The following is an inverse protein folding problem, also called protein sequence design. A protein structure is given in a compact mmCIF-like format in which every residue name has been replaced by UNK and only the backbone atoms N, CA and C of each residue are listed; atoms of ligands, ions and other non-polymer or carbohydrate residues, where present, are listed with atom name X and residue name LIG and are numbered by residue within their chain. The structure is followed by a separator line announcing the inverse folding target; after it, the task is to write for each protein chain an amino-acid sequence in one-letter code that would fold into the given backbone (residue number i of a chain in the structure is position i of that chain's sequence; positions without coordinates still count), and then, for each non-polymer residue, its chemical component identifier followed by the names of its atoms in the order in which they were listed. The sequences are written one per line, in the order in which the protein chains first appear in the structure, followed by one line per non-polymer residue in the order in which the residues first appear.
data_IF_948902003096
#
_entry.id   IF_948902003096
#
_cell.length_a   1.000
_cell.length_b   1.000
_cell.length_c   1.000
_cell.angle_alpha   90.00
_cell.angle_beta   90.00
_cell.angle_gamma   90.00
#
_symmetry.space_group_name_H-M   'P 1'
#
loop_
_entity.id
_entity.type
_entity.pdbx_description
1 polymer ?
#
# COMPACT_ATOMS: atom_id res chain seq x y z
N UNK A 1 -8.55 12.41 10.35
CA UNK A 1 -8.26 13.43 10.88
C UNK A 1 -6.59 12.90 11.06
N UNK A 2 -6.32 12.44 12.17
CA UNK A 2 -5.37 12.25 12.77
C UNK A 2 -4.32 11.39 12.02
N UNK A 3 -4.83 10.44 11.33
CA UNK A 3 -3.98 8.97 10.49
C UNK A 3 -3.30 10.24 9.42
N UNK A 4 -4.43 10.55 8.94
CA UNK A 4 -4.46 10.92 7.38
C UNK A 4 -3.17 12.33 7.64
N UNK A 5 -3.16 13.00 8.54
CA UNK A 5 -2.62 14.60 8.27
C UNK A 5 -0.85 13.82 8.83
N UNK A 6 -0.69 12.92 9.31
CA UNK A 6 0.50 12.29 10.02
C UNK A 6 0.89 11.17 8.00
N UNK A 7 -0.03 10.84 7.39
CA UNK A 7 0.81 10.20 6.88
C UNK A 7 0.79 11.81 5.29
N UNK A 8 -0.02 12.68 5.21
CA UNK A 8 0.40 13.82 4.63
C UNK A 8 2.02 14.40 4.99
N UNK A 9 2.04 14.62 6.30
CA UNK A 9 3.51 14.80 6.56
C UNK A 9 4.57 13.87 6.20
N UNK A 10 4.55 12.75 6.52
CA UNK A 10 5.27 11.70 5.99
C UNK A 10 5.55 11.64 4.46
N UNK A 11 4.40 11.91 3.52
CA UNK A 11 4.40 12.15 2.04
C UNK A 11 5.67 13.11 1.65
N UNK A 12 4.86 14.59 2.33
CA UNK A 12 5.98 15.64 2.30
C UNK A 12 7.45 15.41 2.45
N UNK A 13 7.42 14.76 3.29
CA UNK A 13 9.05 14.47 3.82
C UNK A 13 9.77 13.76 2.84
N UNK A 14 9.69 12.57 2.18
CA UNK A 14 9.56 11.72 1.13
C UNK A 14 9.80 11.96 -0.21
N UNK A 15 8.59 12.99 -0.38
CA UNK A 15 8.61 14.08 -1.30
C UNK A 15 9.69 14.55 -1.61
N UNK A 16 10.04 15.64 -1.24
CA UNK A 16 10.54 16.67 -0.52
C UNK A 16 12.51 15.85 -0.88
N UNK A 17 12.38 14.98 0.44
CA UNK A 17 13.94 13.92 -0.01
C UNK A 17 13.86 13.57 -1.26
N UNK A 18 12.95 12.80 -1.81
CA UNK A 18 13.42 12.04 -3.28
C UNK A 18 13.25 13.73 -4.31
N UNK A 19 12.69 14.42 -3.98
CA UNK A 19 13.36 15.58 -5.31
C UNK A 19 14.46 15.90 -5.07
N UNK A 20 14.97 16.45 -3.46
CA UNK A 20 16.34 17.11 -3.46
C UNK A 20 17.47 16.03 -3.93
N UNK A 21 17.45 14.69 -4.45
CA UNK A 21 18.04 13.66 -4.26
C UNK A 21 18.13 12.99 -5.93
N UNK A 22 19.45 13.92 -6.37
CA UNK A 22 19.41 13.50 -8.42
C UNK A 22 20.14 12.05 -8.29
N UNK A 23 21.16 11.59 -7.45
CA UNK A 23 21.60 11.00 -7.28
C UNK A 23 20.70 9.57 -7.31
N UNK A 24 21.11 8.49 -8.18
CA UNK A 24 20.37 7.27 -8.43
C UNK A 24 20.29 5.80 -6.85
N UNK A 25 21.72 5.63 -6.47
CA UNK A 25 21.28 4.94 -5.51
C UNK A 25 21.08 5.37 -3.98
N UNK A 26 20.94 6.94 -3.87
CA UNK A 26 20.62 7.56 -2.89
C UNK A 26 18.50 6.90 -3.06
N UNK A 27 18.59 8.07 -4.29
CA UNK A 27 17.24 7.80 -4.79
C UNK A 27 16.57 6.47 -4.34
N UNK A 28 17.10 5.46 -4.48
CA UNK A 28 16.97 3.41 -4.36
C UNK A 28 16.75 3.40 -2.78
N UNK A 29 17.58 4.15 -2.32
CA UNK A 29 17.75 4.17 -0.89
C UNK A 29 16.42 4.48 0.07
N UNK A 30 15.88 6.02 -0.72
CA UNK A 30 14.88 6.63 -0.02
C UNK A 30 13.59 5.69 -0.75
N UNK A 31 13.54 5.06 -1.78
CA UNK A 31 12.35 4.07 -1.82
C UNK A 31 12.29 3.07 -1.24
N UNK A 32 13.16 2.71 -0.93
CA UNK A 32 13.85 1.38 0.33
C UNK A 32 13.01 1.98 1.67
N UNK A 33 13.39 2.87 2.02
CA UNK A 33 13.05 3.57 3.55
C UNK A 33 11.03 4.11 3.14
N UNK A 34 10.87 4.63 2.22
CA UNK A 34 9.47 4.78 2.17
C UNK A 34 8.70 3.71 1.67
N UNK A 35 8.87 2.85 1.08
CA UNK A 35 8.27 1.15 0.80
C UNK A 35 7.97 0.62 2.35
N UNK A 36 9.30 0.46 3.26
CA UNK A 36 9.45 -0.18 4.51
C UNK A 36 8.96 0.75 5.68
N UNK A 37 8.26 2.08 5.55
CA UNK A 37 7.67 2.76 6.74
C UNK A 37 6.62 2.53 6.96
N UNK A 38 5.96 2.10 8.34
CA UNK A 38 4.97 0.88 8.88
C UNK A 38 3.34 2.38 8.71
N UNK A 39 3.96 3.38 8.63
CA UNK A 39 2.88 4.10 8.37
C UNK A 39 2.35 4.61 6.97
N UNK A 40 3.26 4.33 6.32
CA UNK A 40 3.30 5.41 4.62
C UNK A 40 2.44 4.42 3.76
N UNK A 41 1.19 4.38 3.43
CA UNK A 41 0.67 3.24 2.52
C UNK A 41 -0.13 4.03 1.28
N UNK A 42 0.30 5.25 0.90
CA UNK A 42 0.84 6.31 -0.53
C UNK A 42 1.79 6.50 -1.06
N UNK A 43 2.04 6.19 -2.37
CA UNK A 43 3.02 6.45 -2.67
C UNK A 43 2.94 7.02 -4.27
N UNK A 44 1.87 7.01 -4.79
CA UNK A 44 1.35 8.02 -5.51
C UNK A 44 1.96 9.55 -6.22
N UNK A 45 2.16 10.16 -4.95
CA UNK A 45 3.06 11.53 -5.67
C UNK A 45 4.59 11.27 -5.47
N UNK A 46 4.80 10.06 -4.72
CA UNK A 46 6.36 9.85 -4.69
C UNK A 46 6.78 9.40 -6.04
N UNK A 47 5.98 8.81 -6.64
CA UNK A 47 6.12 7.76 -8.30
C UNK A 47 5.72 8.64 -9.19
N UNK A 48 4.99 10.04 -8.91
CA UNK A 48 4.94 11.12 -9.87
C UNK A 48 6.15 12.09 -9.96
N UNK A 49 6.83 11.80 -8.94
CA UNK A 49 8.34 12.83 -9.13
C UNK A 49 9.12 12.28 -10.75
N UNK A 50 9.52 13.34 -11.22
CA UNK A 50 10.14 13.42 -12.10
C UNK A 50 11.66 12.79 -12.07
N UNK A 51 12.42 13.16 -10.77
CA UNK A 51 13.75 12.04 -10.13
C UNK A 51 13.47 10.35 -10.74
N UNK A 52 12.45 9.87 -9.96
CA UNK A 52 11.76 8.85 -9.74
C UNK A 52 11.87 8.31 -11.13
N UNK A 53 10.63 8.77 -12.27
CA UNK A 53 10.43 8.62 -13.73
C UNK A 53 12.12 7.92 -14.31
N UNK A 54 12.94 8.75 -14.04
CA UNK A 54 14.10 9.12 -14.58
C UNK A 54 15.06 7.61 -14.24
N UNK A 55 14.87 7.18 -13.30
CA UNK A 55 15.19 6.15 -12.34
C UNK A 55 15.10 4.29 -13.63
N UNK A 56 13.56 4.62 -14.61
CA UNK A 56 13.60 3.44 -15.57
C UNK A 56 14.92 3.78 -16.39
N UNK A 57 15.58 4.96 -16.53
CA UNK A 57 16.42 4.40 -17.75
C UNK A 57 17.69 4.34 -17.03
N UNK A 58 17.87 3.96 -15.92
CA UNK A 58 19.07 3.54 -15.09
C UNK A 58 18.92 1.82 -14.46
N UNK A 59 19.93 1.59 -14.14
CA UNK A 59 20.21 -0.51 -13.76
C UNK A 59 19.43 -0.26 -12.26
N UNK A 60 18.52 0.81 -11.43
CA UNK A 60 17.35 0.86 -10.18
C UNK A 60 16.16 1.13 -10.94
N UNK A 61 16.35 0.54 -12.24
CA UNK A 61 14.38 0.52 -13.20
C UNK A 61 13.61 -0.53 -11.97
N UNK A 62 14.02 -1.25 -11.32
CA UNK A 62 13.72 -2.99 -10.29
C UNK A 62 12.76 -1.87 -9.12
N UNK A 63 13.73 -1.02 -8.66
CA UNK A 63 12.93 -0.15 -7.23
C UNK A 63 11.99 0.83 -8.25
N UNK A 64 11.62 1.10 -9.59
CA UNK A 64 10.76 1.81 -9.49
C UNK A 64 9.76 0.61 -9.80
N UNK A 65 10.07 -0.15 -10.50
CA UNK A 65 8.68 -1.55 -10.96
C UNK A 65 8.13 -2.30 -9.29
N UNK A 66 9.45 -1.90 -8.22
CA UNK A 66 8.92 -2.39 -6.82
C UNK A 66 7.70 -1.34 -6.47
N UNK A 67 8.31 -0.24 -6.52
CA UNK A 67 7.08 1.25 -5.90
C UNK A 67 5.85 1.42 -6.79
N UNK A 68 5.44 1.05 -8.10
CA UNK A 68 4.55 0.87 -8.97
C UNK A 68 3.39 -0.32 -8.40
N UNK A 69 4.46 -1.51 -8.33
CA UNK A 69 3.65 -2.50 -7.34
C UNK A 69 3.25 -2.24 -6.11
N UNK A 70 3.66 -1.18 -5.48
CA UNK A 70 3.24 -0.75 -3.82
C UNK A 70 2.24 0.33 -4.46
N UNK A 71 2.40 1.28 -5.57
CA UNK A 71 1.00 2.24 -5.49
C UNK A 71 -0.30 1.13 -6.07
N UNK A 72 -0.25 0.59 -7.21
CA UNK A 72 -1.25 -0.22 -7.68
C UNK A 72 -1.32 -1.88 -7.49
N UNK A 73 -0.71 -2.59 -7.62
CA UNK A 73 -0.29 -4.40 -7.78
C UNK A 73 -0.91 -5.01 -6.47
N UNK A 74 -0.53 -6.33 -6.56
CA UNK A 74 -0.77 -6.87 -5.44
C UNK A 74 -0.06 -8.07 -5.25
N UNK A 75 0.09 -8.49 -4.15
CA UNK A 75 1.00 -9.39 -3.63
C UNK A 75 0.86 -10.57 -4.14
N UNK A 76 0.14 -10.67 -5.41
CA UNK A 76 -0.11 -11.96 -6.76
C UNK A 76 0.69 -11.25 -7.59
N UNK A 77 0.64 -10.16 -7.44
CA UNK A 77 1.41 -9.72 -8.77
C UNK A 77 3.14 -9.23 -8.73
N UNK A 78 3.60 -9.56 -7.26
CA UNK A 78 4.84 -9.80 -6.64
C UNK A 78 4.83 -11.16 -6.87
N UNK A 79 4.44 -11.83 -6.41
CA UNK A 79 4.47 -13.60 -6.71
C UNK A 79 4.79 -13.80 -8.33
N UNK A 80 4.14 -13.47 -8.89
CA UNK A 80 4.12 -13.59 -10.46
C UNK A 80 5.70 -12.52 -11.28
N UNK A 81 6.17 -11.69 -10.67
CA UNK A 81 6.86 -10.70 -11.56
C UNK A 81 8.10 -10.84 -10.42
N UNK A 82 8.12 -11.77 -9.75
CA UNK A 82 9.52 -12.42 -8.67
C UNK A 82 10.77 -11.98 -9.09
N UNK A 83 11.33 -12.61 -10.53
CA UNK A 83 12.01 -12.58 -11.55
C UNK A 83 12.62 -11.47 -11.56
N UNK A 84 11.94 -10.00 -11.65
CA UNK A 84 12.00 -8.90 -12.38
C UNK A 84 12.11 -8.22 -11.09
N UNK A 85 11.72 -8.15 -10.06
CA UNK A 85 11.42 -7.28 -8.52
C UNK A 85 12.79 -7.72 -7.83
N UNK A 86 12.98 -6.43 -7.27
CA UNK A 86 14.11 -7.32 -5.88
C UNK A 86 13.36 -7.80 -4.98
N UNK A 87 14.37 -8.41 -4.07
CA UNK A 87 14.02 -8.98 -2.73
C UNK A 87 13.29 -8.34 -1.97
N UNK A 88 12.12 -8.52 -1.58
CA UNK A 88 11.27 -7.53 -0.44
C UNK A 88 11.76 -8.09 1.22
N UNK A 89 12.22 -6.89 1.71
CA UNK A 89 12.31 -7.49 3.64
C UNK A 89 11.06 -7.49 4.60
N UNK A 90 11.28 -8.06 4.94
CA UNK A 90 10.08 -8.98 5.66
C UNK A 90 8.64 -7.02 5.92
N UNK A 91 8.80 -6.22 6.54
CA UNK A 91 9.03 -5.09 6.78
C UNK A 91 7.98 -5.11 5.13
N UNK A 92 8.21 -5.11 4.05
CA UNK A 92 8.08 -4.40 2.59
C UNK A 92 6.68 -5.64 2.24
N UNK A 93 7.10 -7.01 2.59
CA UNK A 93 6.45 -7.94 2.86
C UNK A 93 5.08 -8.18 3.30
N UNK A 94 4.84 -7.72 4.35
CA UNK A 94 4.02 -7.15 5.11
C UNK A 94 3.17 -6.13 4.88
N UNK A 95 3.89 -5.04 4.62
CA UNK A 95 2.85 -3.59 3.62
C UNK A 95 2.12 -3.96 2.29
N UNK A 96 2.82 -5.02 1.88
CA UNK A 96 2.50 -5.43 0.34
C UNK A 96 1.24 -6.36 0.33
N UNK A 97 1.14 -7.04 1.91
CA UNK A 97 0.15 -7.79 1.77
C UNK A 97 -1.13 -7.15 2.76
N UNK A 98 -0.85 -6.03 3.09
CA UNK A 98 -1.76 -5.28 3.81
C UNK A 98 -2.24 -3.72 2.69
N UNK A 99 -2.01 -3.31 1.52
CA UNK A 99 -2.38 -2.67 0.36
C UNK A 99 -2.85 -3.71 -0.56
N UNK A 100 -2.46 -5.28 -0.62
CA UNK A 100 -3.42 -6.47 -1.37
C UNK A 100 -4.85 -6.11 -0.46
N UNK A 101 -4.41 -6.53 0.97
CA UNK A 101 -6.24 -6.65 1.50
C UNK A 101 -6.82 -5.40 1.34
N UNK A 102 -6.20 -3.66 1.30
CA UNK A 102 -7.03 -2.62 1.16
C UNK A 102 -8.03 -3.08 -0.07
N UNK A 103 -7.10 -3.20 -1.37
CA UNK A 103 -7.49 -3.51 -2.87
C UNK A 103 -8.52 -4.23 -2.67
N UNK A 104 -8.53 -5.37 -1.94
CA UNK A 104 -10.10 -6.41 -2.10
C UNK A 104 -10.51 -6.34 -1.46
N UNK A 105 -11.02 -5.24 -0.21
CA UNK A 105 -11.91 -4.70 0.72
C UNK A 105 -12.43 -3.64 0.02
N UNK A 106 -12.00 -2.57 -0.94
CA UNK A 106 -12.78 -1.95 -1.89
C UNK A 106 -13.37 -2.83 -3.13
N UNK A 107 -12.89 -3.83 -3.53
CA UNK A 107 -13.68 -4.63 -4.76
C UNK A 107 -14.91 -5.28 -4.54
N UNK A 108 -14.39 -5.97 -2.99
CA UNK A 108 -15.65 -7.30 -2.36
C UNK A 108 -15.45 -6.56 -1.11
N UNK A 109 -17.10 -6.56 -0.98
CA UNK A 109 -17.11 -5.85 0.65
C UNK A 109 -17.05 -7.75 1.43
N UNK A 110 -17.37 -8.27 0.76
CA UNK A 110 -17.00 -10.08 1.64
C UNK A 110 -15.63 -10.54 1.54
N UNK A 111 -14.47 -10.60 1.96
CA UNK A 111 -13.40 -11.27 1.35
C UNK A 111 -13.10 -12.73 1.85
N UNK A 112 -12.89 -13.70 0.80
CA UNK A 112 -12.84 -14.86 0.88
C UNK A 112 -11.44 -15.28 2.06
N UNK A 113 -11.37 -15.81 2.79
CA UNK A 113 -10.53 -16.51 3.50
C UNK A 113 -10.26 -17.61 3.61
N UNK A 114 -9.42 -18.19 2.11
CA UNK A 114 -9.51 -19.34 1.59
C UNK A 114 -8.02 -19.87 3.07
N UNK A 115 -6.91 -19.31 3.19
CA UNK A 115 -6.58 -19.72 4.38
C UNK A 115 -6.56 -19.07 5.82
N UNK A 116 -7.55 -20.06 6.56
CA UNK A 116 -8.37 -18.99 7.43
C UNK A 116 -7.80 -18.77 8.84
N UNK A 117 -6.72 -19.47 9.23
CA UNK A 117 -5.64 -19.65 10.33
C UNK A 117 -4.91 -18.26 10.18
N UNK A 118 -3.87 -18.28 9.07
CA UNK A 118 -2.51 -17.31 8.98
C UNK A 118 -3.04 -15.76 8.13
N UNK A 119 -4.11 -15.95 7.47
CA UNK A 119 -4.91 -14.83 7.02
C UNK A 119 -5.81 -13.98 8.43
N UNK A 120 -6.68 -14.90 8.99
CA UNK A 120 -7.25 -14.20 10.13
C UNK A 120 -6.15 -13.95 11.05
N UNK A 121 -4.95 -14.42 11.37
CA UNK A 121 -3.58 -13.65 12.15
C UNK A 121 -3.38 -12.88 11.33
N UNK A 122 -3.33 -12.74 10.09
CA UNK A 122 -2.46 -11.50 9.93
C UNK A 122 -3.76 -10.30 9.79
N UNK A 123 -5.14 -10.17 9.57
CA UNK A 123 -6.17 -9.52 9.77
C UNK A 123 -6.63 -8.92 10.92
N UNK A 124 -6.36 -9.87 11.67
CA UNK A 124 -6.61 -9.57 13.40
C UNK A 124 -5.52 -8.31 13.99
N UNK A 125 -3.76 -9.21 13.54
CA UNK A 125 -2.63 -8.57 14.14
C UNK A 125 -2.01 -7.33 12.79
N UNK A 126 -2.00 -7.37 11.77
CA UNK A 126 -1.64 -6.68 11.30
C UNK A 126 -2.54 -5.70 10.11
N UNK A 127 -3.67 -6.02 10.27
CA UNK A 127 -4.88 -5.12 9.49
C UNK A 127 -5.66 -3.86 10.55
N UNK A 128 -6.10 -4.89 11.40
CA UNK A 128 -7.33 -4.32 12.32
C UNK A 128 -6.18 -3.60 13.57
N UNK A 129 -5.78 -3.89 13.60
CA UNK A 129 -4.78 -3.67 15.36
C UNK A 129 -3.29 -3.20 14.56
N UNK A 130 -2.88 -3.87 13.67
CA UNK A 130 -1.38 -2.88 13.71
C UNK A 130 -1.65 -1.29 12.52
N UNK A 131 -1.76 -0.72 14.04
CA UNK A 131 -0.23 0.15 13.75
C UNK A 131 0.27 0.56 15.03
N UNK A 132 1.34 0.32 15.36
CA UNK A 132 2.13 0.35 16.68
C UNK A 132 1.18 0.36 18.33
N UNK A 133 2.60 0.23 19.10
CA UNK A 133 2.26 0.08 20.22
C UNK A 133 1.29 0.92 20.90
N UNK A 134 0.69 1.52 20.55
CA UNK A 134 -0.12 2.53 20.67
C UNK A 134 -1.48 2.54 20.57
N UNK A 135 -2.78 1.88 21.81
CA UNK A 135 -4.22 2.23 22.20
C UNK A 135 -4.51 2.37 21.06
N UNK A 136 -4.74 3.54 20.24
CA UNK A 136 -5.02 4.15 19.47
C UNK A 136 -5.10 4.50 18.02
N UNK A 137 -4.22 3.92 17.84
CA UNK A 137 -4.03 4.16 16.49
C UNK A 137 -4.31 2.75 15.38
N UNK A 138 -5.16 3.58 14.43
CA UNK A 138 -6.97 2.74 14.10
C UNK A 138 -6.26 1.91 13.25
N UNK A 139 -6.28 0.53 12.80
CA UNK A 139 -5.89 -0.38 11.84
C UNK A 139 -6.50 0.39 10.14
N UNK A 140 -5.79 -0.49 9.22
CA UNK A 140 -5.99 -0.18 8.07
C UNK A 140 -7.54 -0.21 7.57
N UNK A 141 -8.49 -1.68 8.05
CA UNK A 141 -9.18 -1.89 7.54
C UNK A 141 -10.03 -2.19 9.27
N UNK A 142 -11.10 -1.65 8.73
CA UNK A 142 -12.66 -2.39 9.91
C UNK A 142 -13.40 -3.15 9.89
N UNK A 143 -14.20 -4.21 10.39
CA UNK A 143 -14.61 -5.10 9.96
C UNK A 143 -15.22 -6.29 10.98
N UNK A 144 -15.78 -7.44 10.27
CA UNK A 144 -16.30 -8.07 11.54
C UNK A 144 -15.65 -9.48 10.45
N UNK A 145 -14.98 -10.56 11.29
CA UNK A 145 -14.62 -11.51 11.13
C UNK A 145 -16.25 -12.84 11.26
N UNK A 146 -16.47 -13.24 10.36
CA UNK A 146 -17.33 -14.51 10.41
C UNK A 146 -16.80 -15.31 10.49
N UNK A 147 -16.28 -16.23 11.37
CA UNK A 147 -15.84 -17.86 10.87
C UNK A 147 -16.48 -18.68 10.58
N UNK A 148 -17.87 -18.60 10.64
CA UNK A 148 -18.52 -19.74 10.19
C UNK A 148 -18.54 -19.89 8.83
N UNK A 149 -18.86 -18.67 8.05
CA UNK A 149 -19.06 -18.10 6.90
C UNK A 149 -17.94 -17.90 6.09
N UNK A 150 -16.74 -17.80 6.98
CA UNK A 150 -14.74 -18.10 6.59
C UNK A 150 -14.86 -16.36 5.70
N UNK A 151 -15.60 -15.66 6.27
CA UNK A 151 -15.48 -14.22 5.36
C UNK A 151 -15.19 -13.19 6.18
N UNK A 152 -14.28 -12.05 5.93
CA UNK A 152 -14.38 -10.99 6.45
C UNK A 152 -15.69 -10.04 5.97
N UNK A 153 -16.50 -9.38 6.51
CA UNK A 153 -17.04 -8.35 6.42
C UNK A 153 -16.46 -7.16 6.92
N UNK A 154 -16.32 -6.32 5.63
CA UNK A 154 -15.54 -4.83 5.60
C UNK A 154 -16.54 -3.98 5.70
N UNK A 155 -15.93 -2.97 7.19
CA UNK A 155 -17.65 -2.15 7.41
C UNK A 155 -16.37 -0.37 7.04
N UNK A 156 -15.26 -0.76 6.57
CA UNK A 156 -14.38 0.47 6.11
C UNK A 156 -13.28 -0.31 5.87
N UNK A 157 -12.53 0.45 4.83
CA UNK A 157 -11.24 0.50 4.55
C UNK A 157 -10.50 1.63 4.21
N UNK A 158 -9.24 1.88 4.55
CA UNK A 158 -8.77 3.33 4.30
C UNK A 158 -8.51 3.13 2.60
N UNK A 159 -8.68 4.45 2.05
CA UNK A 159 -8.80 4.76 0.79
C UNK A 159 -6.71 4.34 0.19
N UNK A 160 -6.41 3.25 -1.04
CA UNK A 160 -5.20 3.12 -1.43
C UNK A 160 -5.54 4.29 -2.68
N UNK A 161 -3.32 4.44 -2.92
CA UNK A 161 -3.57 5.45 -4.03
C UNK A 161 -4.63 5.23 -5.38
N UNK A 162 -5.06 6.03 -5.56
CA UNK A 162 -5.69 6.20 -7.30
C UNK A 162 -5.02 6.03 -8.01
N UNK A 163 -5.61 4.83 -9.13
CA UNK A 163 -5.03 5.11 -10.40
C UNK A 163 -6.12 6.78 -10.94
N UNK A 164 -5.14 7.26 -12.24
CA UNK A 164 -6.25 8.33 -12.90
C UNK A 164 -7.11 8.24 -13.12
N UNK A 165 -7.44 6.72 -14.03
CA UNK A 165 -8.52 6.62 -14.40
C UNK A 165 -9.87 6.16 -13.65
N UNK A 166 -9.40 5.70 -12.47
CA UNK A 166 -10.46 5.66 -11.36
C UNK A 166 -11.59 6.99 -10.76
N UNK A 167 -10.99 8.16 -11.12
CA UNK A 167 -11.32 9.11 -10.71
C UNK A 167 -12.56 9.43 -11.71
N UNK A 168 -12.79 9.21 -13.24
CA UNK A 168 -14.13 8.92 -13.87
C UNK A 168 -15.16 8.05 -12.99
N UNK A 169 -15.00 7.00 -12.75
CA UNK A 169 -15.03 6.26 -12.23
C UNK A 169 -15.92 6.69 -11.36
N UNK A 170 -15.35 7.36 -9.64
CA UNK A 170 -15.90 8.05 -8.64
C UNK A 170 -16.85 8.90 -8.90
N UNK A 171 -16.30 10.12 -10.04
CA UNK A 171 -17.64 10.78 -10.34
C UNK A 171 -19.08 10.11 -10.84
N UNK A 172 -18.84 9.41 -11.86
CA UNK A 172 -19.67 8.87 -12.13
C UNK A 172 -21.01 8.02 -11.52
N UNK A 173 -19.98 7.16 -10.29
CA UNK A 173 -20.28 7.06 -9.38
C UNK A 173 -21.59 7.37 -8.47
N UNK A 174 -20.66 8.86 -7.90
CA UNK A 174 -21.60 9.38 -6.83
C UNK A 174 -22.38 10.90 -7.97
N UNK A 175 -22.43 10.74 -8.84
CA UNK A 175 -23.59 11.20 -9.89
C UNK A 175 -24.68 10.28 -10.37
N UNK A 176 -24.69 9.02 -10.00
CA UNK A 176 -25.47 8.08 -9.94
C UNK A 176 -26.11 7.73 -8.44
N UNK A 177 -25.64 8.47 -7.66
CA UNK A 177 -26.21 8.28 -6.10
C UNK A 177 -27.34 9.32 -5.85
#
# INVERSE_FOLDING_TARGET
MDIEQRQSELIDHFVKRASAVSDAAALASVLVEATSHPSLFAFSEILALPNVLQLEATENSAFLDMLRLFAHGTWGDYKSNADRLPQLIPDQILKLKQLTVLTLAETHKELDVTNVRELEDFLINECMYAVGIIPYQRGIVRGKLDQLRRCFEVQFAAGRDLRPDQLGNMIQTLSNW
#
